data_IF_629825582076
#
_entry.id   IF_629825582076
#
_cell.length_a   1.000
_cell.length_b   1.000
_cell.length_c   1.000
_cell.angle_alpha   90.00
_cell.angle_beta   90.00
_cell.angle_gamma   90.00
#
_symmetry.space_group_name_H-M   'P 1'
#
loop_
_entity.id
_entity.type
_entity.pdbx_description
1 polymer ?
#
# COMPACT_ATOMS: atom_id res chain seq x y z
N UNK A 1 -17.71 7.82 19.27
CA UNK A 1 -15.90 8.36 18.96
C UNK A 1 -15.88 8.84 17.56
N UNK A 2 -15.52 9.45 17.93
CA UNK A 2 -14.31 10.13 17.09
C UNK A 2 -14.06 9.36 15.34
N UNK A 3 -14.43 9.94 14.29
CA UNK A 3 -14.20 9.65 13.09
C UNK A 3 -12.92 9.37 12.39
N UNK A 4 -11.76 9.96 12.92
CA UNK A 4 -10.50 9.30 13.09
C UNK A 4 -10.17 8.50 13.60
N UNK A 5 -10.52 7.61 14.50
CA UNK A 5 -10.03 6.31 15.23
C UNK A 5 -11.13 5.43 14.36
N UNK A 6 -12.37 5.45 13.72
CA UNK A 6 -12.89 4.60 12.90
C UNK A 6 -12.23 4.83 11.63
N UNK A 7 -11.18 5.72 10.91
CA UNK A 7 -10.56 5.30 9.41
C UNK A 7 -9.87 4.76 9.33
N UNK A 8 -9.01 4.78 10.58
CA UNK A 8 -7.45 4.00 11.11
C UNK A 8 -7.64 2.45 11.16
N UNK A 9 -9.29 2.22 12.14
CA UNK A 9 -9.41 0.74 12.30
C UNK A 9 -9.93 0.41 11.43
N UNK A 10 -10.73 1.13 10.56
CA UNK A 10 -11.05 0.66 9.07
C UNK A 10 -10.12 0.04 7.77
N UNK A 11 -9.29 1.26 8.37
CA UNK A 11 -8.17 0.76 7.27
C UNK A 11 -7.54 -0.78 7.34
N UNK A 12 -7.28 -0.46 9.10
CA UNK A 12 -5.91 -1.45 9.21
C UNK A 12 -6.85 -3.14 9.14
N UNK A 13 -8.50 -2.99 9.27
CA UNK A 13 -9.24 -4.08 9.20
C UNK A 13 -9.52 -4.72 7.87
N UNK A 14 -9.74 -3.88 6.96
CA UNK A 14 -9.62 -3.93 5.13
C UNK A 14 -8.30 -4.61 4.69
N UNK A 15 -7.12 -4.19 5.54
CA UNK A 15 -6.08 -4.76 4.84
C UNK A 15 -5.86 -5.84 5.40
N UNK A 16 -6.50 -5.95 6.21
CA UNK A 16 -6.03 -7.87 7.01
C UNK A 16 -6.45 -8.29 6.44
N UNK A 17 -8.08 -8.38 5.71
CA UNK A 17 -9.27 -9.01 5.65
C UNK A 17 -9.01 -9.42 4.09
N UNK A 18 -8.21 -8.38 2.95
CA UNK A 18 -8.20 -8.02 1.58
C UNK A 18 -7.55 -9.31 1.12
N UNK A 19 -6.28 -9.46 2.00
CA UNK A 19 -5.59 -11.06 1.29
C UNK A 19 -5.95 -12.08 1.14
N UNK A 20 -7.05 -12.22 2.08
CA UNK A 20 -8.49 -13.23 1.83
C UNK A 20 -8.70 -13.63 0.91
N UNK A 21 -8.93 -12.70 -0.27
CA UNK A 21 -9.71 -12.87 -1.41
C UNK A 21 -8.66 -12.23 -3.00
N UNK A 22 -7.17 -11.73 -2.06
CA UNK A 22 -6.38 -10.77 -3.22
C UNK A 22 -6.30 -11.72 -4.06
N UNK A 23 -5.98 -11.88 -5.87
CA UNK A 23 -6.01 -12.40 -6.46
C UNK A 23 -6.43 -13.54 -7.18
N UNK A 24 -7.35 -13.90 -6.38
CA UNK A 24 -8.59 -15.05 -6.40
C UNK A 24 -9.67 -14.15 -7.70
N UNK A 25 -9.62 -15.80 -8.62
CA UNK A 25 -11.63 -15.31 -9.20
C UNK A 25 -12.95 -15.51 -8.30
N UNK A 26 -14.08 -14.85 -8.64
CA UNK A 26 -15.23 -15.24 -8.23
C UNK A 26 -15.31 -16.73 -8.01
N UNK A 27 -15.49 -17.56 -9.18
CA UNK A 27 -15.01 -18.77 -8.77
C UNK A 27 -13.96 -19.47 -7.65
N UNK A 28 -13.23 -19.03 -7.42
CA UNK A 28 -11.95 -19.37 -6.16
C UNK A 28 -12.48 -18.67 -5.10
N UNK A 29 -12.96 -18.07 -5.06
CA UNK A 29 -13.66 -17.46 -3.64
C UNK A 29 -15.15 -18.04 -3.53
N UNK A 30 -16.20 -18.77 -4.35
CA UNK A 30 -16.95 -19.17 -3.85
C UNK A 30 -17.06 -20.66 -3.95
N UNK A 31 -15.39 -21.19 -4.18
CA UNK A 31 -15.39 -22.60 -3.76
C UNK A 31 -14.58 -22.32 -2.44
N UNK A 32 -13.43 -21.46 -2.22
CA UNK A 32 -12.98 -21.58 -0.83
C UNK A 32 -13.85 -20.80 0.50
N UNK A 33 -14.63 -20.04 0.01
CA UNK A 33 -15.21 -19.45 1.50
C UNK A 33 -17.09 -19.60 0.62
N UNK A 34 -17.77 -20.73 0.67
CA UNK A 34 -19.29 -21.02 0.05
C UNK A 34 -19.62 -20.22 1.43
N UNK A 35 -19.70 -20.36 2.51
CA UNK A 35 -20.11 -19.21 3.10
C UNK A 35 -19.15 -17.90 3.90
N UNK A 36 -18.68 -17.28 3.21
CA UNK A 36 -17.72 -15.92 3.47
C UNK A 36 -16.95 -15.88 4.61
N UNK A 37 -15.92 -15.16 4.57
CA UNK A 37 -14.90 -14.96 5.86
C UNK A 37 -15.71 -14.17 7.13
N UNK A 38 -15.45 -15.22 8.19
CA UNK A 38 -16.65 -14.40 9.05
C UNK A 38 -15.38 -14.27 10.03
N UNK A 39 -14.56 -14.81 10.41
CA UNK A 39 -13.30 -14.63 11.48
C UNK A 39 -11.66 -14.58 10.66
N UNK A 40 -10.39 -13.73 11.24
CA UNK A 40 -9.69 -14.19 10.05
C UNK A 40 -8.95 -15.42 9.95
N UNK A 41 -9.43 -16.24 11.26
CA UNK A 41 -9.01 -18.03 10.94
C UNK A 41 -9.45 -18.34 9.98
N UNK A 42 -10.55 -18.31 9.32
CA UNK A 42 -10.84 -18.81 7.98
C UNK A 42 -10.46 -18.43 6.85
N UNK A 43 -9.07 -17.46 6.92
CA UNK A 43 -8.43 -16.87 5.54
C UNK A 43 -7.36 -18.20 5.18
N UNK A 44 -7.44 -18.30 4.10
CA UNK A 44 -7.05 -19.89 3.08
C UNK A 44 -5.53 -19.22 3.08
N UNK A 45 -4.51 -19.89 3.81
CA UNK A 45 -3.07 -19.38 3.13
C UNK A 45 -2.43 -20.80 1.94
N UNK A 46 -1.93 -20.09 1.19
CA UNK A 46 -0.98 -20.35 0.27
C UNK A 46 0.19 -19.43 -0.12
N UNK A 47 1.08 -19.63 -1.34
CA UNK A 47 2.34 -19.11 -1.72
C UNK A 47 2.21 -18.00 -1.36
N UNK A 48 0.42 -17.10 -1.94
CA UNK A 48 0.64 -15.77 -2.06
C UNK A 48 0.45 -14.87 -0.66
N UNK A 49 -0.62 -15.82 0.00
CA UNK A 49 -1.07 -15.62 1.74
C UNK A 49 -0.39 -16.82 2.35
N UNK A 50 1.05 -16.55 2.71
CA UNK A 50 1.72 -17.08 3.62
C UNK A 50 2.00 -16.55 5.10
N UNK A 51 2.05 -15.29 5.33
CA UNK A 51 2.04 -14.82 6.54
C UNK A 51 0.82 -14.81 7.59
N UNK A 52 1.40 -14.48 8.27
CA UNK A 52 0.66 -15.06 9.76
C UNK A 52 -0.91 -14.25 10.07
N UNK A 53 -1.71 -15.55 9.63
CA UNK A 53 -3.32 -15.36 10.28
C UNK A 53 -3.20 -13.71 11.09
N UNK A 54 -3.85 -12.37 10.79
CA UNK A 54 -4.21 -11.50 11.59
C UNK A 54 -2.90 -10.62 10.97
N UNK A 55 -1.97 -10.90 10.41
CA UNK A 55 -0.77 -9.73 10.25
C UNK A 55 -1.21 -8.69 9.35
N UNK A 56 -1.17 -7.63 9.17
CA UNK A 56 -1.64 -7.02 8.02
C UNK A 56 -0.36 -6.40 7.04
N UNK A 57 -0.56 -6.76 5.82
CA UNK A 57 -0.06 -6.46 4.61
C UNK A 57 0.70 -4.92 4.76
N UNK A 58 1.05 -4.21 3.35
CA UNK A 58 1.92 -3.14 3.33
C UNK A 58 1.20 -1.71 3.11
N UNK A 59 -0.13 -1.58 2.99
CA UNK A 59 -0.99 -0.77 3.42
C UNK A 59 -1.05 0.07 4.36
N UNK A 60 -1.37 -0.78 5.21
CA UNK A 60 -1.14 -0.64 7.15
C UNK A 60 0.59 0.41 7.37
N UNK A 61 1.39 -0.95 6.85
CA UNK A 61 2.61 -0.25 7.35
C UNK A 61 3.07 1.17 6.54
N UNK A 62 2.63 1.12 5.25
CA UNK A 62 2.68 2.56 4.75
C UNK A 62 2.14 3.55 5.01
N UNK A 63 1.00 3.38 5.36
CA UNK A 63 -0.10 3.74 6.27
C UNK A 63 0.52 4.63 7.71
N UNK A 64 1.24 3.65 8.15
CA UNK A 64 2.28 4.03 9.37
C UNK A 64 2.87 5.32 9.22
N UNK A 65 3.44 4.76 8.13
CA UNK A 65 4.90 5.77 7.92
C UNK A 65 4.39 7.28 8.04
N UNK A 66 3.76 7.24 7.10
CA UNK A 66 2.77 8.63 7.32
C UNK A 66 1.68 9.06 7.81
N UNK A 67 1.62 8.49 9.29
CA UNK A 67 0.93 9.00 10.21
C UNK A 67 2.30 9.26 11.51
N UNK A 68 3.35 8.49 11.09
CA UNK A 68 4.33 8.82 12.02
C UNK A 68 5.40 10.11 11.86
N UNK A 69 5.19 10.40 10.47
CA UNK A 69 5.95 11.76 10.07
C UNK A 69 4.99 12.56 10.35
N UNK A 70 3.33 12.71 10.22
CA UNK A 70 2.95 13.23 11.34
C UNK A 70 2.42 13.75 12.33
N UNK A 71 3.09 13.02 13.36
CA UNK A 71 3.20 13.20 14.77
C UNK A 71 4.33 13.52 14.84
N UNK A 72 5.10 13.17 14.26
CA UNK A 72 6.62 14.22 14.30
C UNK A 72 6.89 15.31 14.29
N UNK A 73 5.84 15.88 13.50
CA UNK A 73 6.43 17.39 12.63
C UNK A 73 5.24 18.04 12.68
N UNK A 74 4.18 17.53 12.93
CA UNK A 74 3.04 18.18 12.79
C UNK A 74 2.49 18.68 11.34
N UNK A 75 2.96 18.23 10.24
CA UNK A 75 3.06 18.43 9.03
C UNK A 75 3.30 17.55 8.22
N UNK A 76 2.74 17.53 6.93
CA UNK A 76 3.17 16.99 5.63
C UNK A 76 4.64 17.03 5.25
N UNK A 77 5.39 15.85 5.49
CA UNK A 77 6.89 16.17 5.00
C UNK A 77 7.47 14.83 4.18
N UNK A 78 7.19 15.09 2.69
CA UNK A 78 7.44 14.29 2.24
C UNK A 78 8.70 13.30 1.86
N UNK A 79 10.29 14.16 2.33
CA UNK A 79 11.27 13.76 3.14
C UNK A 79 11.25 12.77 3.92
N UNK A 80 10.80 13.35 4.77
CA UNK A 80 10.45 11.90 6.48
C UNK A 80 9.43 10.87 5.70
N UNK A 81 8.85 10.61 5.01
CA UNK A 81 8.08 10.16 4.45
C UNK A 81 8.68 8.69 3.64
N UNK A 82 8.90 9.63 2.69
CA UNK A 82 9.97 8.64 1.51
C UNK A 82 11.33 8.08 2.51
N UNK A 83 11.99 8.41 3.40
CA UNK A 83 12.64 8.01 3.80
C UNK A 83 12.08 6.69 4.35
N UNK A 84 10.97 7.08 5.87
CA UNK A 84 10.17 5.99 6.45
C UNK A 84 9.96 4.68 5.41
N UNK A 85 9.38 5.33 4.28
CA UNK A 85 9.01 3.99 3.19
C UNK A 85 10.30 3.10 3.18
N UNK A 86 11.37 3.44 2.65
CA UNK A 86 12.55 2.75 2.19
C UNK A 86 13.28 1.98 3.38
N UNK A 87 12.89 2.45 4.43
CA UNK A 87 13.53 2.23 5.82
C UNK A 87 12.46 0.84 5.86
N UNK A 88 10.98 1.20 6.25
CA UNK A 88 10.25 0.12 6.27
C UNK A 88 10.19 -1.31 4.54
N UNK A 89 10.35 -0.63 3.92
CA UNK A 89 11.03 -1.52 2.98
C UNK A 89 12.44 -2.46 3.14
N UNK A 90 13.45 -1.96 3.56
CA UNK A 90 14.40 -2.76 3.82
C UNK A 90 14.02 -3.82 5.19
N UNK A 91 13.18 -3.90 5.98
CA UNK A 91 13.20 -4.20 7.17
C UNK A 91 12.12 -5.13 6.80
N UNK A 92 10.93 -5.09 5.64
CA UNK A 92 9.65 -5.81 5.82
C UNK A 92 8.89 -4.79 4.71
N UNK A 93 8.61 -6.48 3.95
CA UNK A 93 8.43 -6.02 2.12
C UNK A 93 6.87 -7.00 2.27
N UNK A 94 6.21 -7.37 3.59
CA UNK A 94 5.37 -8.16 3.42
C UNK A 94 4.47 -7.29 2.15
N UNK A 95 3.02 -7.46 1.81
CA UNK A 95 2.78 -7.64 0.61
C UNK A 95 3.25 -6.53 -0.74
N UNK A 96 4.40 -6.15 -0.54
CA UNK A 96 4.74 -5.00 -1.16
C UNK A 96 4.74 -5.63 -2.91
N UNK A 97 3.97 -4.39 -3.32
CA UNK A 97 3.61 -4.75 -4.65
C UNK A 97 5.30 -4.60 -5.67
N UNK A 98 5.63 -5.19 -6.74
CA UNK A 98 6.56 -5.07 -7.52
C UNK A 98 6.91 -3.60 -8.10
N UNK A 99 5.48 -3.43 -8.59
CA UNK A 99 5.97 -1.40 -8.73
C UNK A 99 6.43 -0.31 -7.66
N UNK A 100 5.91 -0.92 -6.91
CA UNK A 100 6.78 0.03 -4.82
C UNK A 100 7.61 -0.55 -5.31
N UNK A 101 8.27 -1.44 -4.72
CA UNK A 101 9.45 -2.13 -4.56
C UNK A 101 10.77 -1.76 -5.43
N UNK A 102 10.34 -1.59 -6.86
CA UNK A 102 10.82 -1.31 -7.68
C UNK A 102 11.29 0.48 -7.66
N UNK A 103 10.13 1.30 -7.39
CA UNK A 103 10.66 2.92 -7.74
C UNK A 103 11.04 2.69 -6.04
N UNK A 104 10.91 2.28 -4.69
CA UNK A 104 11.40 2.60 -3.42
C UNK A 104 13.28 1.95 -3.24
N UNK A 105 13.39 0.97 -4.38
CA UNK A 105 14.99 0.57 -4.49
C UNK A 105 15.76 0.98 -5.22
N UNK A 106 15.36 2.16 -5.94
CA UNK A 106 15.98 3.30 -7.05
C UNK A 106 16.96 3.75 -5.87
N UNK A 107 18.42 4.20 -5.76
CA UNK A 107 19.46 4.78 -5.09
C UNK A 107 19.11 6.01 -4.89
N UNK A 108 18.31 6.76 -5.24
CA UNK A 108 17.65 8.24 -4.78
C UNK A 108 16.70 8.73 -4.61
N UNK A 109 15.98 7.18 -4.41
CA UNK A 109 14.77 7.45 -3.75
C UNK A 109 14.40 8.31 -2.98
N UNK A 110 15.32 8.18 -1.66
CA UNK A 110 15.20 9.34 -0.33
C UNK A 110 16.02 10.58 -0.73
N UNK A 111 16.80 11.27 -2.24
CA UNK A 111 17.19 12.01 -1.86
C UNK A 111 16.32 13.27 -2.69
N UNK A 112 16.81 14.70 -1.27
CA UNK A 112 16.10 15.74 -1.88
C UNK A 112 16.24 16.45 -3.02
N UNK A 113 14.78 16.71 -3.78
CA UNK A 113 15.57 17.54 -5.10
C UNK A 113 15.06 18.27 -4.93
N UNK A 114 15.91 19.67 -5.05
CA UNK A 114 15.37 20.92 -5.01
C UNK A 114 14.47 20.90 -6.07
N UNK A 115 13.23 20.66 -5.50
CA UNK A 115 11.69 21.00 -6.61
C UNK A 115 11.66 22.38 -6.39
N UNK A 116 12.51 23.52 -7.15
CA UNK A 116 12.32 24.78 -7.94
C UNK A 116 10.84 24.57 -8.41
N UNK A 117 9.80 25.15 -8.14
CA UNK A 117 8.39 24.55 -8.60
C UNK A 117 7.68 23.90 -9.43
N UNK A 118 8.09 22.57 -9.90
CA UNK A 118 7.76 22.00 -10.77
C UNK A 118 6.14 22.58 -11.07
N UNK A 119 6.36 23.33 -12.03
CA UNK A 119 4.81 23.01 -13.28
C UNK A 119 4.57 22.13 -13.20
N UNK A 120 2.90 21.85 -12.68
CA UNK A 120 2.04 20.68 -12.85
C UNK A 120 2.44 20.41 -14.23
N UNK A 121 3.25 20.84 -15.00
CA UNK A 121 2.50 20.35 -16.54
C UNK A 121 3.52 19.64 -17.84
N UNK A 122 4.45 18.81 -17.06
CA UNK A 122 4.92 17.63 -17.14
C UNK A 122 4.26 16.58 -16.99
N UNK A 123 3.09 16.43 -16.44
CA UNK A 123 1.97 15.16 -16.79
C UNK A 123 0.84 15.43 -17.95
N UNK A 124 1.55 15.59 -18.88
CA UNK A 124 0.54 15.47 -20.29
C UNK A 124 1.36 14.76 -21.41
N UNK A 125 2.57 14.19 -20.97
CA UNK A 125 3.62 13.58 -21.94
C UNK A 125 3.46 11.77 -21.77
N UNK A 126 2.97 10.94 -20.78
CA UNK A 126 2.87 9.81 -20.97
C UNK A 126 1.33 9.25 -20.95
N UNK A 127 0.22 9.95 -21.10
CA UNK A 127 -0.82 9.28 -21.37
C UNK A 127 -1.92 9.56 -21.92
N UNK A 128 -1.40 10.30 -23.26
CA UNK A 128 -2.20 9.91 -24.90
C UNK A 128 -1.04 9.57 -25.95
N UNK A 129 -0.76 8.33 -25.92
CA UNK A 129 -0.57 7.79 -27.04
C UNK A 129 -1.31 6.23 -27.21
N UNK A 130 -3.03 6.72 -27.62
CA UNK A 130 -3.43 5.76 -28.19
C UNK A 130 -4.96 6.66 -28.46
N UNK A 131 -5.09 6.31 -30.01
CA UNK A 131 -6.09 6.89 -30.45
C UNK A 131 -6.17 7.90 -30.92
N UNK A 132 -5.52 8.08 -32.39
CA UNK A 132 -6.17 8.97 -33.78
C UNK A 132 -5.98 7.72 -34.70
N UNK A 133 -7.10 7.05 -35.04
CA UNK A 133 -7.25 6.67 -36.71
C UNK A 133 -7.10 7.26 -37.93
N UNK A 134 -6.07 7.02 -39.14
CA UNK A 134 -5.97 7.38 -39.90
C UNK A 134 -6.32 6.34 -41.12
#
# INVERSE_FOLDING_TARGET
MSYGKGTICGQVIGDVLGPGTEGMTEKEISQKYPNGITHYSDIFQDRHRKWKIGDWPDDTDMMRCILDTFVACLKDDTFDITRRFKEWMMNGIMGIGRHTYNVMALSDYTKQYDIMPLNWRRKRIYLCKSHSVG
#
